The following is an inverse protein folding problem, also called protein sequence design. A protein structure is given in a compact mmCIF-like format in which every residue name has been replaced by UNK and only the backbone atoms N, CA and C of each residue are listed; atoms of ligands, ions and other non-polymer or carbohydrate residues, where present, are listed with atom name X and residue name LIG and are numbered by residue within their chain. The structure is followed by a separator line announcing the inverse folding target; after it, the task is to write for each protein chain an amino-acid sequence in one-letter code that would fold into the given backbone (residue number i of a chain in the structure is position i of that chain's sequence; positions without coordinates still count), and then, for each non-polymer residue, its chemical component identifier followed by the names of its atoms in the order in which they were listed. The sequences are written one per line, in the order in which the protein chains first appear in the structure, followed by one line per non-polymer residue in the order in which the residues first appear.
data_IF_385850579705
#
_entry.id   IF_385850579705
#
_cell.length_a   1.000
_cell.length_b   1.000
_cell.length_c   1.000
_cell.angle_alpha   90.00
_cell.angle_beta   90.00
_cell.angle_gamma   90.00
#
_symmetry.space_group_name_H-M   'P 1'
#
loop_
_entity.id
_entity.type
_entity.pdbx_description
1 polymer ?
#
# COMPACT_ATOMS: atom_id res chain seq x y z
N UNK A 1 -55.87 -17.71 -24.91
CA UNK A 1 -54.07 -17.78 -26.22
C UNK A 1 -53.40 -16.81 -25.38
N UNK A 2 -52.59 -17.40 -24.79
CA UNK A 2 -51.88 -16.25 -23.59
C UNK A 2 -50.19 -16.20 -24.66
N UNK A 3 -49.89 -14.49 -24.91
CA UNK A 3 -49.02 -13.86 -25.65
C UNK A 3 -48.17 -13.69 -24.60
N UNK A 4 -47.14 -14.30 -24.87
CA UNK A 4 -45.52 -14.53 -23.71
C UNK A 4 -44.42 -13.22 -24.84
N UNK A 5 -44.69 -12.73 -23.97
CA UNK A 5 -43.63 -11.28 -24.39
C UNK A 5 -42.34 -11.89 -23.56
N UNK A 6 -41.27 -11.34 -24.84
CA UNK A 6 -39.91 -11.82 -24.47
C UNK A 6 -39.18 -10.59 -24.02
N UNK A 7 -38.58 -11.04 -23.14
CA UNK A 7 -37.91 -9.21 -22.41
C UNK A 7 -36.25 -9.77 -22.46
N UNK A 8 -35.95 -8.90 -23.85
CA UNK A 8 -34.26 -9.09 -23.67
C UNK A 8 -33.86 -8.40 -22.75
N UNK A 9 -32.98 -9.13 -21.52
CA UNK A 9 -32.28 -7.54 -21.19
C UNK A 9 -30.59 -8.01 -21.54
N UNK A 10 -30.47 -6.99 -22.01
CA UNK A 10 -29.37 -6.11 -21.80
C UNK A 10 -28.62 -6.42 -20.94
N UNK A 11 -27.55 -7.12 -21.01
CA UNK A 11 -26.32 -7.39 -19.83
C UNK A 11 -25.49 -6.42 -20.36
N UNK A 12 -24.95 -5.17 -19.38
CA UNK A 12 -24.43 -4.23 -19.62
C UNK A 12 -23.10 -4.57 -18.89
N UNK A 13 -22.33 -5.48 -19.82
CA UNK A 13 -20.87 -6.24 -18.81
C UNK A 13 -20.02 -4.61 -18.74
N UNK A 14 -19.45 -3.93 -17.37
CA UNK A 14 -18.74 -2.91 -17.45
C UNK A 14 -17.26 -3.63 -17.10
N UNK A 15 -16.42 -3.58 -18.46
CA UNK A 15 -15.52 -4.22 -18.49
C UNK A 15 -14.53 -3.08 -17.36
N UNK A 16 -14.35 -3.32 -16.41
CA UNK A 16 -12.56 -2.61 -15.35
C UNK A 16 -12.16 -3.17 -15.89
N UNK A 17 -11.14 -2.74 -16.87
CA UNK A 17 -9.54 -3.02 -17.30
C UNK A 17 -8.74 -2.54 -15.76
N UNK A 18 -8.57 -2.90 -15.15
CA UNK A 18 -7.49 -2.59 -14.13
C UNK A 18 -6.00 -2.70 -14.80
N UNK A 19 -5.79 -1.67 -15.69
CA UNK A 19 -4.41 -0.99 -15.67
C UNK A 19 -3.28 -1.29 -15.13
N UNK A 20 -2.79 -2.56 -14.50
CA UNK A 20 -1.06 -2.81 -13.89
C UNK A 20 -0.69 -1.40 -14.65
N UNK A 21 0.10 -0.76 -14.06
CA UNK A 21 0.65 0.53 -14.69
C UNK A 21 1.63 -0.21 -13.40
N UNK A 22 3.07 -0.92 -13.78
CA UNK A 22 4.01 -0.93 -13.05
C UNK A 22 4.60 0.70 -12.46
N UNK A 23 4.63 0.80 -10.85
CA UNK A 23 5.65 2.09 -10.97
C UNK A 23 6.47 2.05 -11.28
N UNK A 24 7.34 2.49 -12.49
CA UNK A 24 8.51 3.15 -12.94
C UNK A 24 9.43 3.81 -11.53
N UNK A 25 10.01 2.79 -11.09
CA UNK A 25 11.29 2.91 -10.17
C UNK A 25 11.95 4.31 -10.53
N UNK A 26 11.93 5.19 -11.34
CA UNK A 26 12.41 6.44 -11.45
C UNK A 26 13.71 6.42 -10.42
N UNK A 27 14.64 6.03 -11.19
CA UNK A 27 16.34 6.51 -10.59
C UNK A 27 16.14 7.93 -9.67
N UNK A 28 15.84 7.99 -8.26
CA UNK A 28 16.08 8.92 -7.47
C UNK A 28 17.78 8.61 -7.63
N UNK A 29 18.30 9.89 -8.46
CA UNK A 29 20.09 10.09 -8.23
C UNK A 29 19.85 10.85 -6.86
N UNK A 30 20.97 9.95 -5.84
CA UNK A 30 20.95 10.12 -4.51
C UNK A 30 21.60 11.75 -4.10
N UNK A 31 21.33 12.15 -3.19
CA UNK A 31 21.72 13.74 -3.08
C UNK A 31 23.11 13.25 -2.43
N UNK A 32 23.94 13.85 -3.56
CA UNK A 32 25.39 13.75 -2.31
C UNK A 32 25.55 14.69 -1.16
N UNK A 33 25.49 13.66 -0.24
CA UNK A 33 25.65 14.25 1.54
C UNK A 33 27.14 14.99 1.34
N UNK A 34 27.06 16.42 1.68
CA UNK A 34 28.56 16.48 1.95
C UNK A 34 28.79 16.24 3.21
N UNK A 35 30.03 15.67 3.49
CA UNK A 35 30.88 14.71 4.64
C UNK A 35 31.49 16.01 5.29
N UNK A 36 30.81 16.33 6.57
CA UNK A 36 31.32 17.31 7.77
C UNK A 36 32.82 16.12 7.82
N UNK A 37 34.14 16.97 7.75
CA UNK A 37 35.52 16.67 8.41
C UNK A 37 35.52 16.53 10.04
N UNK A 38 36.46 15.60 10.30
CA UNK A 38 36.63 15.88 11.30
C UNK A 38 36.73 14.77 12.64
N UNK A 39 37.67 13.84 11.52
CA UNK A 39 38.64 13.54 12.95
C UNK A 39 40.29 13.04 12.71
N UNK A 40 40.93 13.85 13.43
CA UNK A 40 42.02 14.11 13.37
C UNK A 40 43.16 12.89 12.91
N UNK A 41 43.76 12.71 11.53
CA UNK A 41 44.74 11.48 11.70
C UNK A 41 45.88 12.06 12.72
N UNK A 42 46.73 11.08 14.02
CA UNK A 42 48.00 11.43 14.50
C UNK A 42 48.66 10.82 13.27
N UNK A 43 49.73 11.62 12.25
CA UNK A 43 50.62 11.42 11.94
C UNK A 43 51.20 11.01 12.26
N UNK A 44 52.08 9.37 12.29
CA UNK A 44 52.85 9.08 13.07
C UNK A 44 54.04 8.85 12.30
N UNK A 45 55.39 9.99 11.90
CA UNK A 45 55.89 9.79 11.23
C UNK A 45 57.48 8.82 11.47
N UNK A 46 57.26 8.08 11.01
CA UNK A 46 58.45 7.18 11.30
C UNK A 46 59.74 7.67 10.68
N UNK A 47 60.89 8.45 10.81
CA UNK A 47 61.90 8.87 10.56
C UNK A 47 62.58 7.32 9.77
N UNK A 48 62.57 7.18 8.69
CA UNK A 48 63.78 6.05 8.50
C UNK A 48 64.73 6.53 7.67
N UNK A 49 66.24 6.37 9.09
CA UNK A 49 67.50 6.93 8.44
C UNK A 49 68.11 5.83 9.25
N UNK A 50 68.68 5.09 7.75
CA UNK A 50 69.71 5.01 7.11
C UNK A 50 70.54 4.43 6.52
N UNK A 51 71.03 5.29 5.04
CA UNK A 51 71.92 5.40 4.57
C UNK A 51 73.19 3.96 4.87
N UNK A 52 73.73 2.90 4.66
CA UNK A 52 75.03 2.83 4.21
C UNK A 52 76.35 2.56 4.71
N UNK A 53 76.72 1.49 4.44
CA UNK A 53 78.31 1.44 4.14
C UNK A 53 78.38 0.09 4.22
N UNK A 54 79.27 -0.28 2.89
CA UNK A 54 80.03 -1.51 3.15
C UNK A 54 81.30 -0.87 3.84
N UNK A 55 81.67 -1.87 4.29
CA UNK A 55 83.15 -2.65 4.71
C UNK A 55 83.49 -3.92 4.66
N UNK A 56 84.16 -4.36 3.07
CA UNK A 56 85.22 -4.91 3.05
C UNK A 56 86.36 -5.17 4.38
N UNK A 57 86.58 -5.65 5.28
CA UNK A 57 87.95 -5.75 6.16
C UNK A 57 88.35 -7.46 6.73
N UNK A 58 89.36 -8.41 5.53
CA UNK A 58 90.87 -8.67 5.84
C UNK A 58 89.91 -10.40 5.92
N UNK A 59 90.26 -11.11 4.73
CA UNK A 59 91.43 -11.78 4.58
C UNK A 59 92.20 -12.21 5.88
N UNK A 60 92.36 -12.95 6.34
CA UNK A 60 93.74 -13.43 7.76
C UNK A 60 94.28 -14.69 7.63
N UNK A 61 95.53 -14.79 6.97
CA UNK A 61 96.05 -15.92 7.12
C UNK A 61 96.27 -16.90 8.79
N UNK A 62 96.15 -17.68 8.01
CA UNK A 62 96.40 -19.13 9.23
C UNK A 62 97.73 -19.48 8.76
N UNK A 63 99.06 -18.63 9.87
CA UNK A 63 100.12 -18.78 9.52
C UNK A 63 100.24 -19.70 11.22
N UNK A 64 101.40 -20.84 11.51
CA UNK A 64 102.05 -20.69 12.81
C UNK A 64 101.04 -21.38 13.91
N UNK A 65 101.33 -22.94 13.72
CA UNK A 65 101.71 -23.86 15.14
C UNK A 65 102.47 -23.44 16.06
N UNK A 66 101.79 -22.09 16.68
CA UNK A 66 102.25 -21.44 17.88
C UNK A 66 101.78 -22.36 19.18
N UNK A 67 102.00 -23.36 19.71
CA UNK A 67 101.62 -23.80 21.50
C UNK A 67 101.71 -22.87 21.98
N UNK A 68 100.61 -22.47 22.75
CA UNK A 68 100.40 -21.44 23.75
C UNK A 68 101.61 -21.67 24.86
N UNK A 69 102.36 -20.51 24.82
CA UNK A 69 103.15 -20.77 25.99
C UNK A 69 101.85 -19.98 27.21
N UNK A 70 101.79 -20.93 28.22
CA UNK A 70 100.74 -21.09 29.26
C UNK A 70 101.62 -20.38 29.90
N UNK A 71 101.02 -19.07 30.20
CA UNK A 71 101.64 -17.89 31.13
C UNK A 71 101.71 -18.00 32.45
N UNK A 72 102.83 -18.73 33.07
CA UNK A 72 102.92 -19.00 34.35
C UNK A 72 102.81 -18.17 35.33
N UNK A 73 101.51 -18.06 35.41
CA UNK A 73 101.63 -16.46 36.37
C UNK A 73 101.28 -17.11 37.57
N UNK A 74 102.28 -16.84 39.00
CA UNK A 74 102.06 -17.31 40.25
C UNK A 74 100.42 -16.76 40.92
N UNK A 75 100.06 -16.02 40.40
CA UNK A 75 98.42 -15.45 41.08
C UNK A 75 97.58 -16.07 40.21
N UNK A 76 96.33 -15.69 40.40
CA UNK A 76 95.28 -16.31 40.19
C UNK A 76 94.78 -14.84 39.76
N UNK A 77 93.99 -15.31 37.87
CA UNK A 77 94.01 -13.90 37.22
C UNK A 77 92.81 -13.31 38.20
N UNK A 78 91.94 -14.15 38.49
CA UNK A 78 90.37 -13.27 39.52
C UNK A 78 90.30 -12.72 40.64
N UNK A 79 91.34 -13.36 41.59
CA UNK A 79 91.15 -12.69 43.15
C UNK A 79 92.52 -12.21 43.42
N UNK A 80 93.75 -12.26 42.33
CA UNK A 80 94.96 -12.10 42.72
C UNK A 80 96.11 -12.98 43.79
N UNK A 81 95.26 -13.99 44.29
CA UNK A 81 95.54 -14.99 45.24
C UNK A 81 96.56 -15.66 45.02
N UNK A 82 98.36 -15.21 45.89
CA UNK A 82 99.19 -16.73 45.25
C UNK A 82 99.08 -17.55 45.13
N UNK A 83 99.61 -18.34 44.39
CA UNK A 83 99.49 -20.50 44.10
C UNK A 83 100.31 -20.66 45.28
N UNK A 84 100.57 -20.55 46.74
CA UNK A 84 101.54 -21.16 47.56
C UNK A 84 101.61 -22.60 47.43
N UNK A 85 101.01 -23.24 47.48
CA UNK A 85 100.98 -25.16 47.19
C UNK A 85 99.59 -25.59 46.44
N UNK A 86 98.50 -24.65 46.15
CA UNK A 86 97.59 -25.12 45.97
C UNK A 86 97.24 -25.77 44.10
N UNK A 87 96.21 -26.46 43.70
CA UNK A 87 96.16 -27.19 42.67
C UNK A 87 95.50 -25.87 41.74
N UNK A 88 96.78 -25.35 40.81
CA UNK A 88 96.31 -24.37 39.52
C UNK A 88 95.41 -24.90 38.14
N UNK A 89 94.70 -24.13 38.17
CA UNK A 89 93.80 -24.81 37.06
C UNK A 89 93.46 -23.55 36.17
N UNK A 90 93.99 -23.93 34.44
CA UNK A 90 93.68 -23.25 33.29
C UNK A 90 92.08 -23.03 32.99
N UNK A 91 91.68 -21.72 33.21
CA UNK A 91 90.29 -21.34 32.12
C UNK A 91 90.38 -22.39 30.56
N UNK A 92 89.51 -23.17 29.92
CA UNK A 92 89.49 -23.16 28.80
C UNK A 92 89.60 -21.99 28.09
N UNK A 93 88.89 -20.93 28.10
CA UNK A 93 88.27 -19.82 27.19
C UNK A 93 89.98 -18.80 27.10
N UNK A 94 89.91 -18.29 28.39
CA UNK A 94 90.97 -17.35 28.56
C UNK A 94 92.62 -17.90 28.80
N UNK A 95 92.71 -19.01 28.84
CA UNK A 95 93.77 -19.36 29.09
C UNK A 95 94.81 -18.95 30.34
N UNK A 96 94.08 -18.87 31.23
CA UNK A 96 94.39 -17.77 32.44
C UNK A 96 94.06 -18.38 33.27
N UNK A 97 95.40 -18.50 34.43
CA UNK A 97 95.63 -19.35 35.74
C UNK A 97 94.29 -18.44 36.57
N UNK A 98 93.38 -19.69 37.47
CA UNK A 98 92.68 -19.78 38.30
C UNK A 98 92.41 -20.27 39.22
N UNK A 99 92.46 -20.15 40.83
CA UNK A 99 92.09 -20.56 41.74
C UNK A 99 90.95 -21.64 41.54
N UNK A 100 90.91 -22.93 42.55
CA UNK A 100 89.55 -23.61 42.26
C UNK A 100 88.02 -22.53 43.02
N UNK A 101 88.16 -21.92 43.16
CA UNK A 101 87.05 -21.25 44.45
C UNK A 101 86.50 -20.04 42.74
N UNK A 102 87.34 -19.71 42.30
CA UNK A 102 87.35 -18.98 40.99
C UNK A 102 86.84 -19.45 39.22
N UNK A 103 86.87 -21.35 39.73
CA UNK A 103 86.28 -22.11 38.72
C UNK A 103 85.88 -22.54 38.64
N UNK A 104 84.71 -23.32 37.56
CA UNK A 104 83.62 -24.60 37.96
C UNK A 104 84.32 -25.38 36.72
N UNK A 105 84.36 -26.51 37.01
CA UNK A 105 83.86 -27.77 36.18
C UNK A 105 82.63 -27.95 35.21
N UNK A 106 82.55 -27.48 34.12
CA UNK A 106 81.29 -27.79 33.52
C UNK A 106 81.41 -28.51 32.12
N UNK A 107 80.41 -28.93 31.03
CA UNK A 107 81.04 -29.61 29.74
C UNK A 107 81.32 -27.83 29.08
N UNK A 108 81.93 -28.09 27.90
CA UNK A 108 82.06 -26.91 27.06
C UNK A 108 81.98 -27.05 25.58
N UNK A 109 80.65 -26.63 24.81
CA UNK A 109 80.51 -26.87 23.92
C UNK A 109 79.95 -29.12 23.74
N UNK A 110 80.27 -29.18 22.85
CA UNK A 110 79.49 -30.80 22.34
C UNK A 110 79.99 -31.52 22.67
N UNK A 111 81.55 -31.14 23.49
CA UNK A 111 82.27 -32.10 24.36
C UNK A 111 81.80 -32.53 25.89
N UNK A 112 81.61 -33.89 26.09
CA UNK A 112 81.06 -34.78 27.39
C UNK A 112 82.42 -34.40 28.32
N UNK A 113 83.49 -34.05 27.86
CA UNK A 113 84.76 -34.19 28.98
C UNK A 113 84.40 -32.39 29.67
N UNK A 114 84.12 -32.54 30.82
CA UNK A 114 84.21 -31.10 31.83
C UNK A 114 85.40 -30.71 31.58
N UNK A 115 85.36 -29.45 31.33
CA UNK A 115 86.76 -28.31 31.33
C UNK A 115 86.32 -27.70 32.61
N UNK A 116 87.84 -26.95 33.20
CA UNK A 116 87.11 -26.13 34.31
C UNK A 116 87.29 -24.44 33.35
N UNK A 117 86.59 -23.39 33.57
CA UNK A 117 86.17 -22.43 32.83
C UNK A 117 86.01 -21.07 33.98
N UNK A 118 86.86 -19.94 34.04
CA UNK A 118 86.94 -19.25 35.53
C UNK A 118 85.61 -18.45 35.00
N UNK A 119 85.14 -17.88 36.49
CA UNK A 119 83.59 -17.53 36.74
C UNK A 119 83.58 -16.31 35.91
N UNK A 120 84.69 -14.99 35.45
CA UNK A 120 84.27 -14.40 34.28
C UNK A 120 83.46 -15.00 32.64
N UNK A 121 84.29 -15.68 32.70
CA UNK A 121 84.25 -16.19 31.17
C UNK A 121 83.26 -16.86 30.89
N UNK A 122 82.68 -17.87 32.66
CA UNK A 122 81.43 -18.49 32.51
C UNK A 122 80.04 -17.65 32.28
N UNK A 123 80.54 -16.56 33.64
CA UNK A 123 79.40 -15.31 33.13
C UNK A 123 79.04 -14.50 31.80
N UNK A 124 79.94 -14.25 31.14
CA UNK A 124 80.05 -13.37 29.44
C UNK A 124 79.42 -14.40 29.03
N UNK A 125 79.83 -15.59 28.79
CA UNK A 125 78.84 -16.88 28.20
C UNK A 125 77.65 -17.10 27.96
N UNK A 126 77.47 -17.02 29.61
CA UNK A 126 75.90 -17.09 29.77
C UNK A 126 75.02 -16.05 29.63
N UNK A 127 76.20 -14.78 29.90
CA UNK A 127 75.64 -13.51 29.59
C UNK A 127 74.94 -13.17 27.69
N UNK A 128 75.63 -14.15 27.01
CA UNK A 128 75.95 -13.54 25.57
C UNK A 128 74.34 -14.55 25.36
N UNK A 129 74.05 -15.82 25.94
CA UNK A 129 73.40 -16.90 25.57
C UNK A 129 71.89 -16.10 26.11
N UNK A 130 71.96 -15.55 27.00
CA UNK A 130 70.98 -14.68 27.37
C UNK A 130 70.35 -13.52 26.73
N UNK A 131 71.45 -13.02 26.31
CA UNK A 131 71.08 -11.31 24.99
C UNK A 131 70.50 -12.51 24.03
N UNK A 132 71.33 -13.27 23.17
CA UNK A 132 70.49 -13.93 22.05
C UNK A 132 69.41 -14.42 22.23
N UNK A 133 68.61 -15.23 23.34
CA UNK A 133 67.71 -15.38 23.44
C UNK A 133 66.71 -14.69 23.76
N UNK A 134 67.21 -13.51 24.63
CA UNK A 134 65.93 -11.97 24.47
C UNK A 134 65.69 -11.50 23.10
N UNK A 135 67.15 -11.43 22.51
CA UNK A 135 66.88 -10.85 20.99
C UNK A 135 65.94 -11.57 20.04
N UNK A 136 66.49 -12.95 20.09
CA UNK A 136 64.97 -13.86 19.31
C UNK A 136 63.53 -13.03 20.12
N UNK A 137 63.34 -13.42 21.71
CA UNK A 137 62.27 -13.30 21.74
C UNK A 137 61.94 -11.58 21.45
N UNK A 138 62.45 -10.67 21.55
CA UNK A 138 62.11 -9.75 20.77
C UNK A 138 61.52 -9.55 19.67
N UNK A 139 62.21 -10.29 18.68
CA UNK A 139 61.59 -10.59 17.72
C UNK A 139 60.74 -10.80 17.29
N UNK A 140 60.16 -11.76 17.79
CA UNK A 140 59.43 -12.91 18.26
C UNK A 140 58.38 -11.55 18.45
N UNK A 141 58.42 -11.03 19.29
CA UNK A 141 56.93 -10.38 19.69
C UNK A 141 56.93 -9.03 18.91
N UNK A 142 57.96 -8.72 18.60
CA UNK A 142 57.62 -7.54 17.07
C UNK A 142 57.16 -8.19 16.02
N UNK A 143 57.36 -9.44 16.10
CA UNK A 143 56.39 -9.66 14.42
C UNK A 143 54.86 -10.30 14.98
N UNK A 144 54.84 -10.98 16.24
CA UNK A 144 53.36 -11.18 16.85
C UNK A 144 52.84 -9.46 17.11
N UNK A 145 53.04 -8.13 17.26
CA UNK A 145 52.71 -7.28 17.54
C UNK A 145 51.93 -6.78 15.88
N UNK A 146 53.22 -6.58 15.01
CA UNK A 146 52.70 -6.75 13.66
C UNK A 146 51.90 -7.13 12.93
N UNK A 147 51.64 -8.23 13.31
CA UNK A 147 50.27 -9.51 12.65
C UNK A 147 49.17 -8.94 13.52
N UNK A 148 49.06 -8.18 14.81
CA UNK A 148 48.04 -8.08 15.41
C UNK A 148 47.62 -6.98 15.09
N UNK A 149 48.45 -5.56 15.04
CA UNK A 149 48.12 -4.37 14.13
C UNK A 149 47.13 -4.68 12.93
N UNK A 150 48.23 -5.53 11.99
CA UNK A 150 47.76 -5.82 10.34
C UNK A 150 45.94 -7.02 10.56
N UNK A 151 46.39 -7.42 11.83
CA UNK A 151 44.69 -7.76 11.75
C UNK A 151 43.32 -7.00 12.13
N UNK A 152 43.33 -6.35 13.65
CA UNK A 152 43.38 -5.17 13.97
C UNK A 152 42.71 -3.98 12.51
N UNK A 153 43.98 -3.79 12.05
CA UNK A 153 43.64 -2.80 10.74
C UNK A 153 42.20 -3.30 9.96
N UNK A 154 42.45 -4.32 9.16
CA UNK A 154 41.64 -5.45 8.37
C UNK A 154 40.41 -5.37 9.68
N UNK A 155 40.12 -5.97 10.66
CA UNK A 155 38.76 -5.74 11.19
C UNK A 155 38.53 -4.45 11.38
N UNK A 156 38.83 -3.26 11.19
CA UNK A 156 38.49 -2.01 11.71
C UNK A 156 37.85 -1.81 10.36
N UNK A 157 38.62 -1.60 9.13
CA UNK A 157 37.63 -1.64 7.85
C UNK A 157 36.60 -2.42 7.51
N UNK A 158 36.41 -3.37 8.00
CA UNK A 158 35.31 -4.81 7.87
C UNK A 158 34.32 -4.02 8.75
N UNK A 159 34.29 -3.56 10.10
CA UNK A 159 33.70 -2.98 10.58
C UNK A 159 33.08 -2.01 9.92
N UNK A 160 33.97 -0.75 9.80
CA UNK A 160 33.08 0.49 8.70
C UNK A 160 32.61 -0.25 7.32
N UNK A 161 32.91 -0.78 6.51
CA UNK A 161 32.21 -1.42 5.68
C UNK A 161 30.85 -2.12 6.11
N UNK A 162 30.82 -2.85 7.09
CA UNK A 162 29.34 -3.61 7.84
C UNK A 162 28.45 -2.35 8.61
N UNK A 163 29.17 -0.94 9.09
CA UNK A 163 28.40 -0.58 9.37
C UNK A 163 27.78 0.85 8.36
N UNK A 164 28.61 0.98 7.47
CA UNK A 164 27.80 2.02 6.07
C UNK A 164 26.79 1.06 5.43
N UNK A 165 26.81 -0.42 5.58
CA UNK A 165 25.67 -1.07 4.91
C UNK A 165 24.64 -1.63 5.60
N UNK A 166 24.70 -1.34 7.00
CA UNK A 166 23.93 -1.37 7.80
C UNK A 166 22.64 -0.28 7.68
N UNK A 167 23.77 1.13 7.95
CA UNK A 167 23.31 2.39 7.42
C UNK A 167 22.45 2.63 5.97
N UNK A 168 22.79 1.74 5.64
CA UNK A 168 22.06 1.51 4.06
C UNK A 168 20.40 0.89 4.05
N UNK A 169 20.60 0.11 4.75
CA UNK A 169 19.42 -0.74 4.88
C UNK A 169 19.00 -0.06 6.43
N UNK A 170 18.76 0.34 7.20
CA UNK A 170 18.26 0.98 7.66
C UNK A 170 17.36 2.57 6.93
N UNK A 171 18.33 2.95 6.23
CA UNK A 171 17.69 3.93 5.31
C UNK A 171 16.77 3.20 4.24
N UNK A 172 16.88 2.47 3.69
CA UNK A 172 15.95 1.77 2.44
C UNK A 172 14.68 1.16 3.56
N UNK A 173 14.57 0.28 4.33
CA UNK A 173 13.60 0.06 5.23
C UNK A 173 12.77 1.57 5.96
N UNK A 174 13.22 2.53 6.48
CA UNK A 174 12.56 3.51 6.58
C UNK A 174 11.98 4.12 5.41
N UNK A 175 12.36 4.22 4.25
CA UNK A 175 11.99 4.81 2.85
C UNK A 175 10.75 3.43 2.70
N UNK A 176 10.93 2.20 2.68
CA UNK A 176 9.65 1.50 2.41
C UNK A 176 8.83 1.75 3.19
N UNK A 177 8.99 1.76 4.38
CA UNK A 177 7.67 2.17 5.48
C UNK A 177 7.06 3.23 4.94
N UNK A 178 7.30 4.34 4.85
CA UNK A 178 7.05 5.62 4.29
C UNK A 178 6.15 5.23 3.18
N UNK A 179 6.66 4.76 1.94
CA UNK A 179 6.00 4.19 0.74
C UNK A 179 5.01 3.56 1.16
N UNK A 180 5.12 2.39 2.04
CA UNK A 180 4.00 1.46 2.25
C UNK A 180 2.58 2.58 3.00
N UNK A 181 3.10 3.31 4.19
CA UNK A 181 2.02 4.08 5.02
C UNK A 181 1.57 4.55 4.17
N UNK A 182 2.05 5.45 3.09
CA UNK A 182 1.17 6.15 2.34
C UNK A 182 0.14 5.49 1.43
N UNK A 183 0.69 4.43 0.79
CA UNK A 183 -0.10 3.47 0.18
C UNK A 183 -1.23 3.00 1.01
N UNK A 184 -1.39 2.51 2.16
CA UNK A 184 -2.40 2.12 3.25
C UNK A 184 -3.78 3.14 2.65
N UNK A 185 -3.00 4.37 3.28
CA UNK A 185 -3.36 5.66 3.73
C UNK A 185 -4.14 5.74 2.53
N UNK A 186 -4.14 5.72 1.21
CA UNK A 186 -4.47 6.11 0.14
C UNK A 186 -5.58 5.01 -0.45
N UNK A 187 -5.23 3.69 -0.15
CA UNK A 187 -6.41 2.98 -0.40
C UNK A 187 -7.62 2.76 1.27
N UNK A 188 -7.20 2.91 2.08
CA UNK A 188 -8.23 3.71 2.90
C UNK A 188 -9.29 4.18 2.68
N UNK A 189 -8.56 5.74 2.00
CA UNK A 189 -9.75 7.11 1.40
C UNK A 189 -10.47 6.42 0.54
N UNK A 190 -9.66 5.38 -0.62
CA UNK A 190 -10.55 5.00 -1.36
C UNK A 190 -11.70 4.18 -0.99
N UNK A 191 -11.35 3.49 -0.10
CA UNK A 191 -12.40 2.29 0.57
C UNK A 191 -13.61 3.19 1.42
N UNK A 192 -13.15 4.19 1.87
CA UNK A 192 -14.03 5.45 2.59
C UNK A 192 -15.10 6.12 2.00
N UNK A 193 -14.15 6.74 0.52
CA UNK A 193 -14.91 7.06 -0.54
C UNK A 193 -16.16 5.93 -1.35
N UNK A 194 -15.90 4.84 -1.46
CA UNK A 194 -16.74 4.12 -2.10
C UNK A 194 -17.41 3.53 -1.04
N UNK A 195 -17.67 3.57 0.34
CA UNK A 195 -18.36 3.57 0.98
C UNK A 195 -19.72 4.41 1.02
N UNK A 196 -19.01 5.84 0.95
CA UNK A 196 -19.79 6.74 0.71
C UNK A 196 -20.60 6.63 -0.24
N UNK A 197 -20.29 6.53 -1.55
CA UNK A 197 -20.97 6.23 -3.12
C UNK A 197 -21.76 4.95 -2.84
N UNK A 198 -22.14 3.76 -2.00
CA UNK A 198 -22.70 3.03 -1.97
C UNK A 198 -24.03 3.61 -1.12
N UNK A 199 -23.49 4.22 0.27
CA UNK A 199 -24.33 5.13 0.98
C UNK A 199 -25.17 6.16 -0.14
N UNK A 200 -24.73 6.46 -0.70
CA UNK A 200 -25.56 7.49 -1.08
C UNK A 200 -26.61 7.28 -2.31
N UNK A 201 -25.86 5.83 -3.04
CA UNK A 201 -26.59 5.12 -4.11
C UNK A 201 -27.96 4.03 -2.90
N UNK A 202 -27.68 3.50 -2.25
CA UNK A 202 -28.75 3.06 -1.41
C UNK A 202 -30.09 3.95 -1.82
N UNK A 203 -29.95 5.42 -0.88
CA UNK A 203 -30.58 6.15 -0.70
C UNK A 203 -31.25 6.49 -1.72
N UNK A 204 -30.97 6.86 -2.97
CA UNK A 204 -31.06 7.01 -4.39
C UNK A 204 -32.21 5.81 -4.68
N UNK A 205 -32.29 4.73 -4.23
CA UNK A 205 -32.31 3.46 -4.52
C UNK A 205 -34.07 3.97 -3.99
N UNK A 206 -33.88 3.82 -2.34
CA UNK A 206 -34.90 4.38 -1.40
C UNK A 206 -35.87 4.90 -2.12
N UNK A 207 -35.29 6.05 -2.63
CA UNK A 207 -36.08 7.37 -3.00
C UNK A 207 -36.89 6.59 -4.48
N UNK A 208 -36.36 5.97 -5.14
CA UNK A 208 -36.80 5.86 -6.72
C UNK A 208 -37.90 4.81 -6.13
N UNK A 209 -37.72 3.80 -5.55
CA UNK A 209 -38.76 2.87 -4.76
C UNK A 209 -39.58 3.26 -4.24
N UNK A 210 -39.91 4.77 -3.26
CA UNK A 210 -41.09 5.31 -3.29
C UNK A 210 -41.40 6.31 -3.91
N UNK A 211 -40.87 6.79 -5.01
CA UNK A 211 -41.38 7.57 -6.46
C UNK A 211 -42.02 6.59 -7.10
N UNK A 212 -41.66 5.17 -7.50
CA UNK A 212 -42.75 3.98 -7.93
C UNK A 212 -43.59 3.88 -7.37
N UNK A 213 -43.94 3.60 -6.00
CA UNK A 213 -44.89 3.40 -5.06
C UNK A 213 -46.06 4.42 -5.44
N UNK A 214 -45.77 5.84 -5.30
CA UNK A 214 -46.62 7.04 -5.19
C UNK A 214 -47.41 6.99 -6.64
N UNK A 215 -46.54 6.58 -7.92
CA UNK A 215 -46.81 6.65 -9.33
C UNK A 215 -47.79 5.27 -9.43
N UNK A 216 -47.68 4.39 -8.95
CA UNK A 216 -48.29 3.18 -9.34
C UNK A 216 -49.85 3.72 -8.80
N UNK A 217 -50.07 3.98 -7.08
CA UNK A 217 -50.72 4.74 -6.58
C UNK A 217 -51.58 5.63 -7.16
N UNK A 218 -51.11 6.56 -7.72
CA UNK A 218 -51.98 8.01 -8.72
C UNK A 218 -52.35 7.12 -10.11
N UNK A 219 -51.78 5.68 -10.41
CA UNK A 219 -52.11 5.22 -11.96
C UNK A 219 -53.18 4.32 -11.28
N UNK A 220 -53.45 3.82 -10.37
CA UNK A 220 -54.80 3.23 -9.93
C UNK A 220 -56.14 4.53 -9.30
N UNK A 221 -55.88 4.97 -9.10
CA UNK A 221 -56.72 6.53 -8.78
C UNK A 221 -57.08 6.98 -10.10
N UNK A 222 -56.37 7.13 -11.04
CA UNK A 222 -56.74 7.63 -12.18
C UNK A 222 -57.12 6.49 -13.46
N UNK A 223 -57.25 5.43 -13.12
CA UNK A 223 -57.43 3.91 -14.01
C UNK A 223 -58.96 3.89 -13.03
N UNK A 224 -59.43 4.35 -11.88
CA UNK A 224 -60.39 4.36 -11.23
C UNK A 224 -61.48 5.13 -11.67
N UNK A 225 -60.60 6.37 -11.89
CA UNK A 225 -61.83 7.47 -12.51
C UNK A 225 -62.13 7.18 -14.12
N UNK A 226 -61.02 6.62 -14.41
CA UNK A 226 -61.51 6.90 -15.97
C UNK A 226 -62.50 5.75 -16.36
N UNK A 227 -62.56 5.32 -15.78
CA UNK A 227 -63.68 3.44 -15.50
C UNK A 227 -65.03 4.17 -15.04
N UNK A 228 -64.95 5.18 -14.06
CA UNK A 228 -66.13 5.78 -13.60
C UNK A 228 -66.63 6.39 -14.90
N UNK A 229 -65.77 7.22 -15.40
CA UNK A 229 -66.22 8.06 -16.16
C UNK A 229 -66.72 8.10 -17.36
N UNK A 230 -66.40 6.38 -17.94
CA UNK A 230 -66.53 5.61 -19.28
C UNK A 230 -68.20 5.10 -18.66
N UNK A 231 -68.23 4.55 -17.87
CA UNK A 231 -69.62 3.95 -17.11
C UNK A 231 -70.53 5.00 -17.96
N UNK A 232 -69.88 6.16 -16.54
CA UNK A 232 -71.25 7.55 -17.01
C UNK A 232 -71.08 7.91 -18.39
N UNK A 233 -70.44 7.85 -19.36
CA UNK A 233 -70.84 7.77 -20.77
C UNK A 233 -71.66 6.97 -21.37
N UNK A 234 -71.55 5.39 -20.86
CA UNK A 234 -72.28 4.72 -21.37
C UNK A 234 -73.72 4.53 -21.18
N UNK A 235 -73.79 5.05 -19.46
CA UNK A 235 -75.58 5.18 -18.94
C UNK A 235 -75.72 6.57 -20.02
N UNK A 236 -75.24 7.37 -19.85
CA UNK A 236 -75.98 8.81 -21.03
C UNK A 236 -75.91 8.28 -22.11
N UNK A 237 -75.13 7.36 -22.92
CA UNK A 237 -75.68 6.93 -24.05
C UNK A 237 -76.94 6.13 -24.35
N UNK A 238 -77.16 4.91 -22.73
CA UNK A 238 -77.96 4.30 -22.94
C UNK A 238 -79.44 4.73 -22.92
N UNK A 239 -79.34 6.34 -22.42
CA UNK A 239 -80.33 7.02 -22.03
C UNK A 239 -80.69 8.10 -22.95
N UNK A 240 -79.93 8.61 -23.91
CA UNK A 240 -79.66 9.17 -24.93
C UNK A 240 -80.79 8.36 -26.35
N UNK A 241 -80.25 6.87 -26.21
CA UNK A 241 -81.08 5.96 -27.22
C UNK A 241 -82.37 5.83 -26.65
N UNK A 242 -83.10 5.67 -25.35
CA UNK A 242 -84.40 5.48 -25.04
C UNK A 242 -84.88 7.02 -25.26
N UNK A 243 -84.32 8.33 -25.55
CA UNK A 243 -85.16 9.54 -25.83
C UNK A 243 -85.03 9.32 -27.02
N UNK A 244 -84.04 9.13 -27.96
CA UNK A 244 -84.36 8.68 -29.68
C UNK A 244 -84.99 8.05 -29.90
N UNK A 245 -85.60 6.40 -29.35
CA UNK A 245 -86.57 5.89 -29.68
C UNK A 245 -87.64 6.29 -29.44
N UNK A 246 -88.47 7.14 -28.03
CA UNK A 246 -89.48 8.23 -27.73
C UNK A 246 -89.48 8.87 -28.61
N UNK A 247 -88.95 10.22 -28.99
CA UNK A 247 -88.77 11.03 -29.82
C UNK A 247 -89.58 10.33 -31.74
N UNK A 248 -89.13 9.33 -31.70
CA UNK A 248 -89.60 8.49 -33.08
C UNK A 248 -90.84 7.93 -32.86
N UNK A 249 -91.28 7.19 -31.81
CA UNK A 249 -92.39 7.38 -31.40
C UNK A 249 -93.66 8.04 -31.18
N UNK A 250 -93.21 9.49 -30.62
CA UNK A 250 -94.02 10.44 -30.56
C UNK A 250 -94.05 11.20 -32.18
N UNK A 251 -93.32 11.34 -32.60
CA UNK A 251 -93.46 11.81 -34.43
C UNK A 251 -93.87 10.81 -35.03
N UNK A 252 -94.01 9.52 -35.08
CA UNK A 252 -94.93 8.43 -35.79
C UNK A 252 -96.28 8.70 -35.48
N UNK A 253 -96.79 9.44 -34.03
CA UNK A 253 -98.03 9.63 -33.93
C UNK A 253 -98.66 11.17 -34.00
N UNK A 254 -97.63 12.01 -34.01
CA UNK A 254 -97.90 13.36 -34.34
C UNK A 254 -98.24 13.21 -36.25
N UNK A 255 -97.30 12.42 -36.96
CA UNK A 255 -97.82 11.96 -38.31
C UNK A 255 -99.28 11.22 -38.83
N UNK A 256 -99.62 10.62 -37.52
CA UNK A 256 -100.26 9.64 -37.83
C UNK A 256 -101.94 10.45 -37.51
N UNK A 257 -101.62 11.61 -36.35
CA UNK A 257 -102.53 12.49 -36.14
C UNK A 257 -103.09 13.56 -37.18
N UNK A 258 -101.96 13.86 -37.97
CA UNK A 258 -101.45 14.77 -39.21
C UNK A 258 -102.62 13.98 -40.10
N UNK A 259 -102.35 12.95 -40.82
CA UNK A 259 -103.32 12.55 -41.42
C UNK A 259 -104.50 12.10 -41.10
N UNK A 260 -104.96 11.70 -39.87
CA UNK A 260 -106.23 11.88 -39.82
C UNK A 260 -107.13 13.32 -39.63
N UNK A 261 -106.00 14.40 -39.16
CA UNK A 261 -107.15 15.79 -39.53
C UNK A 261 -106.96 15.93 -41.45
N UNK A 262 -106.19 15.81 -41.94
CA UNK A 262 -105.85 16.04 -43.42
C UNK A 262 -107.54 15.32 -43.62
N UNK A 263 -107.41 14.10 -43.15
CA UNK A 263 -108.79 13.85 -43.43
C UNK A 263 -109.95 14.03 -43.37
N UNK A 264 -110.09 15.04 -42.40
CA UNK A 264 -111.32 15.70 -41.57
C UNK A 264 -111.78 17.06 -42.80
N UNK A 265 -112.76 16.77 -43.13
CA UNK A 265 -113.11 17.73 -44.26
C UNK A 265 -113.25 19.34 -43.51
N UNK A 266 -112.90 20.43 -44.03
CA UNK A 266 -112.84 21.83 -43.15
C UNK A 266 -114.85 21.94 -42.20
N UNK A 267 -114.31 22.59 -41.59
CA UNK A 267 -115.81 23.24 -41.02
C UNK A 267 -116.77 23.66 -41.87
N UNK A 268 -116.24 24.59 -42.60
CA UNK A 268 -117.16 25.39 -43.64
C UNK A 268 -117.23 24.23 -44.59
N UNK A 269 -116.74 23.53 -44.85
CA UNK A 269 -117.43 22.70 -46.23
C UNK A 269 -118.30 21.27 -45.75
N UNK A 270 -118.16 21.42 -44.16
CA UNK A 270 -119.27 20.37 -43.21
C UNK A 270 -120.60 21.35 -43.34
N UNK A 271 -119.98 22.48 -43.31
CA UNK A 271 -120.95 23.18 -43.13
C UNK A 271 -122.47 23.21 -44.72
N UNK A 272 -121.42 23.40 -45.89
CA UNK A 272 -122.50 23.38 -46.67
C UNK A 272 -123.31 22.12 -47.33
N UNK A 273 -122.95 20.73 -46.93
CA UNK A 273 -123.06 19.56 -47.02
C UNK A 273 -124.49 19.07 -46.04
N UNK A 274 -124.29 19.63 -44.37
CA UNK A 274 -125.25 18.99 -43.71
C UNK A 274 -126.52 20.03 -43.74
N UNK A 275 -127.60 18.95 -43.44
CA UNK A 275 -128.83 19.41 -43.65
C UNK A 275 -128.99 20.72 -42.44
N UNK A 276 -130.12 21.07 -42.53
CA UNK A 276 -130.58 22.04 -40.96
C UNK A 276 -130.71 21.44 -39.71
N UNK A 277 -131.18 20.17 -39.43
CA UNK A 277 -131.03 19.99 -38.07
C UNK A 277 -130.24 19.14 -37.58
N UNK A 278 -128.22 18.58 -38.78
CA UNK A 278 -127.69 18.33 -38.48
C UNK A 278 -126.08 19.31 -37.97
N UNK A 279 -126.77 20.64 -38.77
CA UNK A 279 -125.67 21.44 -38.47
C UNK A 279 -126.14 22.32 -37.13
N UNK A 280 -127.09 22.37 -36.85
CA UNK A 280 -127.82 22.45 -34.98
C UNK A 280 -126.82 21.73 -34.20
N UNK A 281 -126.89 20.55 -34.98
CA UNK A 281 -126.29 19.73 -33.45
C UNK A 281 -124.72 19.43 -33.54
N UNK A 282 -124.33 19.66 -34.63
CA UNK A 282 -122.63 19.54 -35.19
C UNK A 282 -122.24 21.03 -34.22
N UNK A 283 -123.13 22.17 -34.48
CA UNK A 283 -122.44 23.38 -34.08
C UNK A 283 -123.06 23.91 -32.33
N UNK A 284 -123.97 23.13 -32.23
CA UNK A 284 -124.30 22.69 -30.34
C UNK A 284 -123.32 22.63 -29.73
N UNK A 285 -122.75 20.86 -30.10
CA UNK A 285 -121.73 20.65 -29.38
C UNK A 285 -119.83 21.30 -29.39
N UNK A 286 -120.13 21.85 -30.66
CA UNK A 286 -118.72 22.35 -30.79
C UNK A 286 -119.06 23.67 -29.95
N UNK A 287 -119.80 24.20 -29.83
CA UNK A 287 -119.76 25.47 -28.43
C UNK A 287 -119.44 24.75 -27.08
N UNK A 288 -120.25 23.79 -26.48
CA UNK A 288 -119.60 23.18 -25.89
C UNK A 288 -118.44 22.87 -25.41
N UNK A 289 -117.66 21.70 -26.06
CA UNK A 289 -115.86 21.65 -26.14
C UNK A 289 -115.39 22.72 -26.06
N UNK A 290 -115.55 24.55 -26.59
CA UNK A 290 -114.82 25.60 -26.86
C UNK A 290 -114.70 25.78 -25.34
N UNK A 291 -115.40 25.51 -24.11
CA UNK A 291 -115.57 26.19 -22.94
C UNK A 291 -114.68 25.70 -22.00
N UNK A 292 -114.20 24.34 -22.22
CA UNK A 292 -113.53 23.58 -21.01
C UNK A 292 -112.23 23.40 -21.63
N UNK A 293 -112.03 24.04 -23.22
CA UNK A 293 -110.15 24.15 -23.44
C UNK A 293 -110.10 26.03 -22.37
N UNK A 294 -110.14 26.36 -22.01
CA UNK A 294 -110.01 27.83 -21.30
C UNK A 294 -109.84 27.27 -20.20
N UNK A 295 -109.84 26.44 -19.38
CA UNK A 295 -109.36 26.26 -18.10
C UNK A 295 -107.81 25.23 -18.05
N UNK A 296 -107.27 25.44 -18.80
CA UNK A 296 -105.45 24.96 -18.59
C UNK A 296 -104.58 25.92 -19.25
N UNK A 297 -104.36 26.99 -18.81
CA UNK A 297 -103.54 27.69 -18.28
C UNK A 297 -102.96 27.42 -16.88
N UNK A 298 -102.14 26.28 -16.97
CA UNK A 298 -100.98 25.47 -16.06
C UNK A 298 -99.96 26.37 -15.96
N UNK A 299 -99.59 26.80 -14.77
CA UNK A 299 -97.89 27.16 -14.94
C UNK A 299 -96.73 26.53 -15.48
N UNK A 300 -96.51 26.72 -16.25
CA UNK A 300 -94.67 26.51 -16.41
C UNK A 300 -93.90 27.65 -15.44
N UNK A 301 -93.46 27.32 -14.37
CA UNK A 301 -92.59 27.87 -13.61
C UNK A 301 -91.24 26.88 -12.69
N UNK A 302 -90.47 27.31 -13.10
CA UNK A 302 -89.17 26.65 -12.44
C UNK A 302 -89.19 24.60 -12.52
N UNK A 303 -87.55 24.84 -12.82
CA UNK A 303 -86.06 24.71 -12.54
C UNK A 303 -85.23 23.89 -13.28
N UNK A 304 -83.92 24.06 -13.34
CA UNK A 304 -83.01 24.46 -12.82
C UNK A 304 -82.00 24.37 -13.40
N UNK A 305 -80.95 25.50 -13.31
CA UNK A 305 -79.41 25.70 -14.04
C UNK A 305 -78.93 24.42 -13.23
N UNK A 306 -78.03 23.72 -13.52
CA UNK A 306 -76.77 22.98 -13.50
C UNK A 306 -75.63 23.47 -13.81
N UNK A 307 -74.82 23.83 -12.69
CA UNK A 307 -73.28 24.72 -13.62
C UNK A 307 -72.51 23.03 -13.25
#
# INVERSE_FOLDING_TARGET
MISKSSFNGVIVRSTFTITEEDPKISESKAPASELSPGVDSIKLTIKESSKSERRNLMRGTFAGSASPKVNQSKNCHICGKKFKLGLKYTCKICLQAVCGEDSQKKPFGDNPKKRRICNQCDEAETRQIVREELKENLERVHEELRSAKGCYDRLNRERFDKTAKINEFEFIKKSMKAQHEQKMQKLQNQLDEEKQRSSDQRISIENLEKTISNLNLSKREWSEKCEAKKNETEEWSKRLDLLLERRNLLANQAEHLEHIMDGKVAIEELEKRLCSKCKKKVFHNNQECRSDLSMVHYQSSDTQKIV
#
